data_IF_606477389983
#
_entry.id   IF_606477389983
#
_cell.length_a   1.000
_cell.length_b   1.000
_cell.length_c   1.000
_cell.angle_alpha   90.00
_cell.angle_beta   90.00
_cell.angle_gamma   90.00
#
_symmetry.space_group_name_H-M   'P 1'
#
loop_
_entity.id
_entity.type
_entity.pdbx_description
1 polymer ?
#
# COMPACT_ATOMS: atom_id res chain seq x y z
N UNK A 1 4.82 -6.57 2.71
CA UNK A 1 3.67 -6.20 1.53
C UNK A 1 2.32 -7.31 1.96
N UNK A 2 2.37 -8.65 1.86
CA UNK A 2 1.29 -9.64 1.88
C UNK A 2 0.71 -9.21 3.47
N UNK A 3 1.17 -8.65 4.56
CA UNK A 3 0.12 -8.07 5.72
C UNK A 3 -0.65 -7.43 5.43
N UNK A 4 -0.34 -5.94 4.45
CA UNK A 4 -0.91 -5.23 4.08
C UNK A 4 -2.14 -5.72 3.15
N UNK A 5 -1.53 -6.31 1.88
CA UNK A 5 -2.75 -6.85 1.49
C UNK A 5 -3.80 -7.94 2.03
N UNK A 6 -4.18 -8.54 2.97
CA UNK A 6 -4.91 -9.39 3.52
C UNK A 6 -5.41 -8.35 4.28
N UNK A 7 -5.36 -7.20 4.85
CA UNK A 7 -5.56 -5.52 5.52
C UNK A 7 -6.76 -5.50 4.27
N UNK A 8 -6.52 -5.59 3.68
CA UNK A 8 -7.43 -4.67 2.55
C UNK A 8 -8.44 -5.47 1.55
N UNK A 9 -8.22 -6.94 2.02
CA UNK A 9 -9.42 -8.28 1.51
C UNK A 9 -8.90 -8.68 0.04
N UNK A 10 -7.54 -8.79 0.13
CA UNK A 10 -6.63 -9.39 -1.07
C UNK A 10 -6.42 -10.91 -1.06
N UNK A 11 -6.70 -11.24 0.51
CA UNK A 11 -6.55 -12.53 0.94
C UNK A 11 -8.00 -13.39 0.66
N UNK A 12 -7.60 -14.81 1.20
CA UNK A 12 -8.67 -15.67 1.08
C UNK A 12 -9.55 -15.99 1.87
N UNK A 13 -9.45 -14.89 3.17
CA UNK A 13 -10.64 -14.68 4.18
C UNK A 13 -10.43 -13.50 4.61
N UNK A 14 -11.36 -12.41 3.48
CA UNK A 14 -11.65 -10.76 3.84
C UNK A 14 -12.59 -10.45 4.44
N UNK A 15 -13.57 -11.77 5.09
CA UNK A 15 -14.67 -10.89 6.12
C UNK A 15 -13.70 -11.19 6.96
N UNK A 16 -13.11 -11.53 7.73
CA UNK A 16 -12.18 -11.61 8.68
C UNK A 16 -11.22 -10.98 8.84
N UNK A 17 -10.78 -10.68 8.15
CA UNK A 17 -9.60 -10.17 8.27
C UNK A 17 -8.84 -8.73 7.78
N UNK A 18 -10.35 -8.45 6.98
CA UNK A 18 -10.03 -6.62 6.69
C UNK A 18 -9.56 -5.85 7.79
N UNK A 19 -9.16 -5.00 8.19
CA UNK A 19 -8.53 -3.90 9.11
C UNK A 19 -8.17 -3.02 7.95
N UNK A 20 -8.58 -1.58 7.73
CA UNK A 20 -8.40 -0.77 7.08
C UNK A 20 -7.76 0.23 8.03
N UNK A 21 -7.93 0.18 9.62
CA UNK A 21 -6.90 0.77 10.16
C UNK A 21 -5.78 0.80 10.37
N UNK A 22 -5.67 -0.55 10.51
CA UNK A 22 -4.11 -1.86 10.07
C UNK A 22 -3.75 -1.72 9.18
N UNK A 23 -4.52 -1.79 8.26
CA UNK A 23 -3.72 -1.64 6.40
C UNK A 23 -3.02 -0.16 6.37
N UNK A 24 -3.71 0.89 6.55
CA UNK A 24 -2.91 2.09 6.51
C UNK A 24 -1.86 2.44 7.24
N UNK A 25 -1.29 2.15 8.35
CA UNK A 25 0.08 1.55 9.04
C UNK A 25 0.72 1.19 8.57
N UNK A 26 0.48 -0.25 7.93
CA UNK A 26 0.84 -0.94 6.99
C UNK A 26 1.75 -0.78 5.34
N UNK A 27 0.81 0.31 5.24
CA UNK A 27 1.29 0.42 4.19
C UNK A 27 1.62 1.87 3.74
N UNK A 28 2.07 2.78 4.91
CA UNK A 28 2.65 3.60 5.47
C UNK A 28 4.31 3.30 5.40
N UNK A 29 4.23 2.53 6.34
CA UNK A 29 5.36 1.61 6.41
C UNK A 29 6.04 1.36 6.00
N UNK A 30 5.87 1.11 4.75
CA UNK A 30 6.23 -0.08 3.58
C UNK A 30 6.43 0.63 2.48
N UNK A 31 5.57 2.02 2.30
CA UNK A 31 5.87 3.13 1.40
C UNK A 31 7.44 3.60 1.70
N UNK A 32 7.60 4.03 3.20
CA UNK A 32 8.60 4.19 3.68
C UNK A 32 9.63 3.37 3.30
N UNK A 33 9.57 2.23 4.02
CA UNK A 33 10.82 1.26 3.63
C UNK A 33 11.14 0.96 1.78
N UNK A 34 9.91 1.17 1.26
CA UNK A 34 9.92 0.45 -0.57
C UNK A 34 10.93 1.88 -0.81
N UNK A 35 10.52 3.12 -0.56
CA UNK A 35 11.47 4.34 -1.22
C UNK A 35 12.85 4.74 -0.62
N UNK A 36 12.93 4.24 0.93
CA UNK A 36 14.14 4.28 1.37
C UNK A 36 15.08 3.14 0.99
N UNK A 37 14.72 2.00 0.24
CA UNK A 37 15.43 0.74 -0.24
C UNK A 37 15.97 0.93 -1.33
N UNK A 38 14.99 1.59 -2.66
CA UNK A 38 15.04 2.23 -3.77
C UNK A 38 16.60 1.59 -4.22
N UNK A 39 17.54 2.93 -3.67
CA UNK A 39 18.88 3.09 -4.05
C UNK A 39 19.58 1.93 -4.15
N UNK A 40 19.25 1.02 -3.08
CA UNK A 40 20.16 -0.56 -2.94
C UNK A 40 19.64 -1.36 -3.42
N UNK A 41 18.31 -1.58 -3.99
CA UNK A 41 18.02 -2.79 -4.71
C UNK A 41 18.32 -2.61 -6.21
N UNK A 42 18.69 -1.52 -6.92
CA UNK A 42 18.31 -1.25 -8.61
C UNK A 42 17.22 -0.73 -8.72
N UNK A 43 17.01 -0.81 -10.30
CA UNK A 43 15.97 -0.64 -10.56
C UNK A 43 14.71 -1.31 -11.03
N UNK A 44 15.72 -2.93 -11.44
CA UNK A 44 14.13 -4.35 -11.44
C UNK A 44 13.56 -4.00 -10.25
N UNK A 45 14.82 -4.68 -8.97
CA UNK A 45 14.03 -4.96 -7.87
C UNK A 45 13.10 -4.13 -7.51
N UNK A 46 13.67 -3.20 -7.50
CA UNK A 46 12.49 -2.02 -6.88
C UNK A 46 11.52 -1.62 -7.10
N UNK A 47 11.56 -1.75 -8.73
CA UNK A 47 10.22 -1.79 -9.68
C UNK A 47 9.23 -2.28 -8.91
N UNK A 48 9.54 -3.72 -9.36
CA UNK A 48 8.64 -5.08 -9.02
C UNK A 48 8.06 -4.39 -7.43
N UNK A 49 8.72 -3.78 -6.45
CA UNK A 49 8.29 -3.47 -5.07
C UNK A 49 7.19 -2.00 -4.82
N UNK A 50 7.95 -1.63 -5.68
CA UNK A 50 6.69 -0.03 -6.28
C UNK A 50 5.12 -0.79 -6.59
N UNK A 51 5.31 -1.42 -7.79
CA UNK A 51 4.19 -1.95 -8.20
C UNK A 51 3.22 -2.84 -7.62
N UNK A 52 3.80 -4.27 -6.33
CA UNK A 52 3.42 -4.60 -5.52
C UNK A 52 2.77 -3.40 -4.34
N UNK A 53 3.17 -2.57 -4.32
CA UNK A 53 3.15 -1.32 -3.18
C UNK A 53 1.63 -0.73 -3.60
N UNK A 54 1.94 -0.52 -4.72
CA UNK A 54 0.73 0.63 -5.76
C UNK A 54 -0.72 -0.18 -5.93
N UNK A 55 -0.60 -1.52 -6.10
CA UNK A 55 -1.64 -2.66 -6.06
C UNK A 55 -2.35 -2.62 -5.01
N UNK A 56 -1.78 -2.42 -3.63
CA UNK A 56 -2.04 -2.35 -2.21
C UNK A 56 -2.97 -1.20 -1.80
N UNK A 57 -2.11 -0.21 -2.04
CA UNK A 57 -2.82 1.10 -2.24
C UNK A 57 -3.91 1.70 -3.01
N UNK A 58 -3.82 0.95 -4.16
CA UNK A 58 -5.50 0.91 -5.15
C UNK A 58 -6.18 -0.02 -4.35
N UNK A 59 -6.09 -1.22 -4.10
CA UNK A 59 -7.43 -1.78 -3.32
C UNK A 59 -7.51 -1.10 -1.61
N UNK A 60 -6.68 -0.68 -1.13
CA UNK A 60 -7.53 0.44 -0.42
C UNK A 60 -8.10 1.60 -0.25
N UNK A 61 -7.57 1.94 -1.10
CA UNK A 61 -8.90 3.30 -1.68
C UNK A 61 -10.27 2.50 -1.99
N UNK A 62 -10.22 1.51 -2.84
CA UNK A 62 -11.18 0.88 -3.41
C UNK A 62 -12.09 0.46 -2.27
N UNK A 63 -11.47 0.01 -1.02
CA UNK A 63 -11.80 -0.83 0.41
C UNK A 63 -12.61 0.27 0.97
N UNK A 64 -11.83 1.61 1.42
CA UNK A 64 -12.17 2.67 1.84
C UNK A 64 -13.64 3.47 1.97
N UNK A 65 -14.38 3.28 2.53
CA UNK A 65 -15.92 3.71 2.59
C UNK A 65 -15.55 5.48 2.81
N UNK A 66 -14.37 6.08 3.48
CA UNK A 66 -13.83 7.64 3.52
C UNK A 66 -12.94 7.87 2.17
N UNK A 67 -12.65 8.07 1.39
CA UNK A 67 -12.01 8.40 0.30
C UNK A 67 -10.69 9.82 0.71
N UNK A 68 -9.70 9.23 0.76
CA UNK A 68 -8.97 10.26 1.09
C UNK A 68 -8.50 11.13 -0.21
N UNK A 69 -8.23 12.64 0.28
CA UNK A 69 -8.55 13.58 -0.58
C UNK A 69 -7.01 13.10 -1.61
N UNK A 70 -6.77 13.45 -2.92
CA UNK A 70 -5.88 13.17 -3.84
C UNK A 70 -4.42 13.66 -3.18
N UNK A 71 -3.62 12.74 -2.74
CA UNK A 71 -1.90 12.85 -2.80
C UNK A 71 -1.80 12.12 -0.86
N UNK A 72 -2.85 12.50 -0.44
CA UNK A 72 -3.35 11.62 1.32
C UNK A 72 -3.89 10.48 1.85
N UNK A 73 -3.44 9.38 0.66
CA UNK A 73 -4.13 8.18 0.88
C UNK A 73 -2.62 7.75 1.59
N UNK A 74 -2.77 6.37 1.93
CA UNK A 74 -1.78 5.65 2.73
C UNK A 74 -0.27 5.56 1.59
N UNK A 75 0.45 6.14 2.46
CA UNK A 75 1.90 5.74 1.49
C UNK A 75 2.21 7.29 0.81
N UNK A 76 1.08 7.87 0.35
CA UNK A 76 0.65 8.88 -0.74
C UNK A 76 2.24 9.63 -0.42
N UNK A 77 2.67 10.20 0.90
CA UNK A 77 3.46 11.02 1.54
C UNK A 77 4.94 10.57 0.64
N UNK A 78 4.97 9.19 -0.08
CA UNK A 78 6.45 9.08 -0.21
C UNK A 78 6.42 8.27 -2.10
N UNK A 79 4.80 7.92 -2.37
CA UNK A 79 5.01 7.40 -3.66
C UNK A 79 4.14 8.34 -4.71
N UNK A 80 3.65 9.36 -4.03
CA UNK A 80 2.84 10.80 -4.73
C UNK A 80 1.22 9.91 -5.08
N UNK A 81 0.43 10.44 -5.34
CA UNK A 81 -0.96 9.85 -5.44
C UNK A 81 -0.91 8.94 -6.47
N UNK A 82 -1.88 7.73 -6.35
CA UNK A 82 -2.24 7.19 -6.66
C UNK A 82 -3.50 7.26 -7.45
N UNK A 83 -3.99 6.88 -8.75
CA UNK A 83 -4.77 7.47 -9.73
C UNK A 83 -6.09 6.86 -9.50
#
# INVERSE_FOLDING_TARGET
MSAAAVKVGLADDPESQTDLDEARKLIDALAGLVTASAPSLGDHHARALRDGLRTVQLAFREASPFPDEHGKGPGEKYTGPVG
#
